data_IF_069456973594
#
_entry.id   IF_069456973594
#
_cell.length_a   1.000
_cell.length_b   1.000
_cell.length_c   1.000
_cell.angle_alpha   90.00
_cell.angle_beta   90.00
_cell.angle_gamma   90.00
#
_symmetry.space_group_name_H-M   'P 1'
#
loop_
_entity.id
_entity.type
_entity.pdbx_description
1 polymer ?
#
# COMPACT_ATOMS: atom_id res chain seq x y z
N UNK A 1 -13.59 5.66 15.50
CA UNK A 1 -13.46 5.80 13.74
C UNK A 1 -12.88 4.72 13.04
N UNK A 2 -13.71 4.09 12.24
CA UNK A 2 -13.52 2.92 11.27
C UNK A 2 -12.88 3.26 10.44
N UNK A 3 -11.78 2.71 10.83
CA UNK A 3 -10.75 2.57 8.72
C UNK A 3 -11.33 1.81 7.96
N UNK A 4 -11.38 2.33 7.04
CA UNK A 4 -11.92 2.00 5.20
C UNK A 4 -11.62 0.43 5.61
N UNK A 5 -12.10 -0.39 5.03
CA UNK A 5 -11.73 -1.82 4.52
C UNK A 5 -10.24 -1.63 3.43
N UNK A 6 -9.16 -1.79 4.04
CA UNK A 6 -7.96 -2.01 2.94
C UNK A 6 -7.69 -2.78 2.26
N UNK A 7 -8.30 -3.04 1.18
CA UNK A 7 -7.73 -4.09 -0.11
C UNK A 7 -7.57 -5.37 0.17
N UNK A 8 -8.57 -6.11 0.48
CA UNK A 8 -8.78 -7.96 0.33
C UNK A 8 -8.83 -8.01 -1.29
N UNK A 9 -7.78 -7.49 -1.17
CA UNK A 9 -7.42 -7.91 -3.44
C UNK A 9 -7.68 -9.11 -3.92
N UNK A 10 -8.99 -8.87 -4.18
CA UNK A 10 -9.48 -9.70 -5.47
C UNK A 10 -9.90 -8.13 -6.40
N UNK A 11 -8.91 -7.80 -7.23
CA UNK A 11 -9.21 -6.90 -8.31
C UNK A 11 -10.62 -7.26 -9.19
N UNK A 12 -11.61 -7.11 -8.89
CA UNK A 12 -12.62 -7.78 -9.79
C UNK A 12 -12.29 -6.94 -11.29
N UNK A 13 -12.10 -7.39 -11.91
CA UNK A 13 -11.58 -7.15 -13.81
C UNK A 13 -12.80 -6.53 -14.06
N UNK A 14 -13.00 -5.11 -13.19
CA UNK A 14 -13.67 -4.11 -13.88
C UNK A 14 -13.08 -3.06 -14.99
N UNK A 15 -13.57 -3.05 -16.14
CA UNK A 15 -13.42 -2.20 -17.10
C UNK A 15 -12.46 -0.89 -16.69
N UNK A 16 -11.14 -1.14 -17.21
CA UNK A 16 -9.69 -0.51 -17.04
C UNK A 16 -10.51 0.68 -17.47
N UNK A 17 -10.24 1.91 -16.64
CA UNK A 17 -10.74 3.32 -17.07
C UNK A 17 -9.97 4.05 -18.12
N UNK A 18 -10.06 4.43 -19.30
CA UNK A 18 -9.28 5.09 -20.00
C UNK A 18 -8.92 6.58 -19.43
N UNK A 19 -7.37 6.78 -19.07
CA UNK A 19 -6.62 7.63 -18.69
C UNK A 19 -6.48 8.69 -19.70
N UNK A 20 -7.34 10.00 -20.14
CA UNK A 20 -6.15 11.22 -20.84
C UNK A 20 -5.31 11.45 -20.25
N UNK A 21 -4.34 12.53 -21.63
CA UNK A 21 -3.19 13.40 -20.68
C UNK A 21 -3.53 14.11 -19.37
N UNK A 22 -5.05 14.79 -19.45
CA UNK A 22 -5.57 15.77 -18.92
C UNK A 22 -4.94 14.94 -17.21
N UNK A 23 -5.91 13.83 -17.02
CA UNK A 23 -6.65 13.03 -15.90
C UNK A 23 -4.73 12.66 -15.08
N UNK A 24 -4.07 12.13 -16.07
CA UNK A 24 -2.44 11.84 -16.02
C UNK A 24 -2.07 13.38 -15.07
N UNK A 25 -1.78 14.44 -15.82
CA UNK A 25 -1.31 15.45 -14.99
C UNK A 25 -1.91 15.79 -13.49
N UNK A 26 -2.88 15.63 -13.46
CA UNK A 26 -4.21 15.81 -12.37
C UNK A 26 -3.42 14.39 -11.22
N UNK A 27 -3.45 12.98 -11.90
CA UNK A 27 -3.00 12.39 -10.76
C UNK A 27 -1.76 12.86 -10.37
N UNK A 28 -0.97 12.97 -11.11
CA UNK A 28 0.96 13.22 -11.08
C UNK A 28 0.72 14.45 -10.02
N UNK A 29 0.15 15.82 -10.31
CA UNK A 29 -0.25 16.89 -9.08
C UNK A 29 -0.50 16.17 -8.05
N UNK A 30 -1.15 15.65 -7.68
CA UNK A 30 -1.91 14.96 -6.13
C UNK A 30 -1.00 13.76 -6.03
N UNK A 31 -0.28 13.02 -6.38
CA UNK A 31 0.54 12.24 -5.82
C UNK A 31 1.97 13.12 -5.16
N UNK A 32 2.18 14.29 -6.38
CA UNK A 32 3.73 15.07 -5.54
C UNK A 32 2.86 15.97 -4.38
N UNK A 33 1.59 16.29 -4.72
CA UNK A 33 1.33 17.39 -3.51
C UNK A 33 -0.16 17.40 -2.97
N UNK A 34 -0.85 16.44 -2.04
CA UNK A 34 -1.83 15.74 -1.87
C UNK A 34 -3.05 16.99 -0.47
N UNK A 35 -2.17 18.29 -0.66
CA UNK A 35 -2.76 19.19 -0.07
C UNK A 35 -2.71 20.53 -1.33
N UNK A 36 -2.63 20.08 -2.72
CA UNK A 36 -2.77 21.13 -3.47
C UNK A 36 -4.01 21.83 -3.41
N UNK A 37 -3.90 23.29 -4.16
CA UNK A 37 -5.42 23.55 -4.28
C UNK A 37 -5.90 23.69 -5.25
N UNK A 38 -7.54 23.64 -5.48
CA UNK A 38 -8.51 23.54 -6.52
C UNK A 38 -7.62 24.53 -7.56
N UNK A 39 -6.88 25.46 -6.94
CA UNK A 39 -6.81 26.57 -8.20
C UNK A 39 -5.11 26.26 -9.02
N UNK A 40 -4.40 25.39 -8.03
CA UNK A 40 -3.16 25.52 -8.27
C UNK A 40 -3.39 23.83 -9.50
N UNK A 41 -3.72 23.04 -8.67
CA UNK A 41 -4.05 22.07 -9.68
C UNK A 41 -4.71 22.08 -10.70
N UNK A 42 -5.67 22.84 -11.06
CA UNK A 42 -6.39 23.24 -12.46
C UNK A 42 -5.01 23.84 -13.35
N UNK A 43 -4.72 24.73 -12.50
CA UNK A 43 -3.20 25.52 -13.19
C UNK A 43 -1.92 24.18 -13.65
N UNK A 44 -1.63 23.21 -13.39
CA UNK A 44 -0.66 21.96 -13.11
C UNK A 44 -1.54 21.11 -14.68
N UNK A 45 -3.27 21.03 -14.81
CA UNK A 45 -3.64 20.26 -15.18
C UNK A 45 -3.85 21.17 -16.75
N UNK A 46 -4.11 22.39 -16.84
CA UNK A 46 -3.93 23.24 -18.22
C UNK A 46 -5.56 23.50 -18.22
N UNK A 47 -6.56 23.39 -16.90
CA UNK A 47 -7.69 23.77 -17.09
C UNK A 47 -7.95 24.44 -16.22
N UNK A 48 -9.32 25.04 -16.83
CA UNK A 48 -10.04 25.69 -15.46
C UNK A 48 -10.49 24.64 -14.14
N UNK A 49 -10.55 25.47 -13.19
CA UNK A 49 -10.90 24.91 -11.88
C UNK A 49 -12.17 24.06 -11.53
N UNK A 50 -13.87 24.19 -12.49
CA UNK A 50 -14.01 23.76 -12.28
C UNK A 50 -14.42 22.17 -12.98
N UNK A 51 -14.15 22.25 -14.42
CA UNK A 51 -13.64 21.05 -14.79
C UNK A 51 -12.54 20.12 -14.53
N UNK A 52 -11.60 20.66 -13.83
CA UNK A 52 -10.82 19.78 -13.24
C UNK A 52 -10.98 19.63 -12.05
N UNK A 53 -11.62 19.90 -11.69
CA UNK A 53 -12.27 19.48 -10.14
C UNK A 53 -13.62 18.20 -10.14
N UNK A 54 -14.44 18.59 -11.38
CA UNK A 54 -15.02 17.35 -12.16
C UNK A 54 -13.96 16.17 -12.33
N UNK A 55 -13.37 16.67 -13.21
CA UNK A 55 -12.00 15.34 -13.46
C UNK A 55 -11.48 14.68 -12.11
N UNK A 56 -11.09 14.99 -11.21
CA UNK A 56 -10.66 14.98 -9.59
C UNK A 56 -11.73 13.78 -9.13
N UNK A 57 -13.20 14.31 -9.33
CA UNK A 57 -14.14 13.77 -8.59
C UNK A 57 -14.08 12.02 -8.98
N UNK A 58 -14.02 12.56 -10.82
CA UNK A 58 -14.61 10.89 -11.40
C UNK A 58 -13.29 10.43 -11.07
N UNK A 59 -11.92 10.34 -11.10
CA UNK A 59 -11.20 9.67 -10.74
C UNK A 59 -11.68 8.65 -9.10
N UNK A 60 -11.55 9.31 -7.75
CA UNK A 60 -11.65 9.35 -7.07
C UNK A 60 -13.58 8.19 -7.11
N UNK A 61 -14.25 8.78 -7.16
CA UNK A 61 -15.48 7.66 -7.59
C UNK A 61 -14.91 6.82 -8.13
N UNK A 62 -14.16 6.40 -9.35
CA UNK A 62 -13.79 5.37 -10.02
C UNK A 62 -12.98 4.49 -9.36
N UNK A 63 -12.42 5.36 -7.81
CA UNK A 63 -11.34 4.29 -7.11
C UNK A 63 -10.09 4.67 -7.56
N UNK A 64 -9.19 5.23 -8.34
CA UNK A 64 -8.50 5.36 -8.87
C UNK A 64 -7.12 6.25 -8.47
N UNK A 65 -8.07 7.00 -7.28
CA UNK A 65 -7.71 7.96 -6.18
C UNK A 65 -8.47 6.87 -5.03
N UNK A 66 -7.50 6.57 -4.35
CA UNK A 66 -8.05 5.81 -3.20
C UNK A 66 -7.96 6.61 -1.50
N UNK A 67 -7.56 7.56 -1.73
CA UNK A 67 -7.16 8.40 -0.65
C UNK A 67 -5.93 9.24 -0.98
N UNK A 68 -5.87 10.15 0.25
CA UNK A 68 -4.86 11.45 0.71
C UNK A 68 -4.19 10.83 2.28
N UNK A 69 -2.58 10.87 2.29
CA UNK A 69 -2.10 10.27 3.18
C UNK A 69 -1.05 10.95 3.48
N UNK A 70 -0.89 11.40 4.47
CA UNK A 70 0.38 12.30 5.20
C UNK A 70 1.71 11.18 5.31
N UNK A 71 2.79 11.78 4.70
CA UNK A 71 4.06 10.71 5.18
C UNK A 71 4.58 11.05 6.85
N UNK A 72 4.86 10.36 7.22
CA UNK A 72 5.33 10.41 8.74
C UNK A 72 6.81 10.47 8.60
N UNK A 73 7.44 10.88 9.09
CA UNK A 73 9.04 11.08 9.53
C UNK A 73 9.40 10.18 10.61
N UNK A 74 8.61 9.37 11.32
CA UNK A 74 8.50 8.62 12.31
C UNK A 74 9.93 8.10 13.31
N UNK A 75 10.80 7.71 12.29
CA UNK A 75 12.32 8.19 13.26
C UNK A 75 12.70 8.94 13.86
N UNK A 76 11.95 10.32 13.37
CA UNK A 76 12.54 11.44 13.88
C UNK A 76 11.55 12.16 15.26
N UNK A 77 10.58 10.97 15.59
CA UNK A 77 9.63 10.61 17.14
C UNK A 77 10.24 10.05 18.00
N UNK A 78 10.66 8.77 17.46
CA UNK A 78 10.50 7.71 18.11
C UNK A 78 11.79 6.42 17.06
N UNK A 79 12.24 5.77 17.86
CA UNK A 79 13.19 4.32 17.16
C UNK A 79 12.05 3.87 16.88
N UNK A 80 12.41 3.23 15.85
CA UNK A 80 11.55 1.75 15.01
C UNK A 80 12.55 0.64 14.70
N UNK A 81 11.90 -0.45 14.54
CA UNK A 81 12.65 -1.17 14.01
C UNK A 81 11.68 -1.45 12.87
N UNK A 82 12.21 -1.73 11.65
CA UNK A 82 11.50 -2.14 10.02
C UNK A 82 11.77 -3.45 9.73
N UNK A 83 11.52 -4.09 10.06
CA UNK A 83 11.56 -5.44 9.30
C UNK A 83 10.85 -6.09 8.38
N UNK A 84 11.51 -7.04 7.27
CA UNK A 84 11.03 -7.61 6.33
C UNK A 84 10.83 -9.25 6.48
N UNK A 85 9.66 -9.86 6.48
CA UNK A 85 8.98 -11.29 6.98
C UNK A 85 8.73 -11.95 5.72
N UNK A 86 9.64 -13.05 5.60
CA UNK A 86 8.81 -14.23 4.36
C UNK A 86 8.14 -15.00 5.44
N UNK A 87 7.05 -15.55 4.45
CA UNK A 87 6.47 -16.85 5.55
C UNK A 87 6.20 -17.86 3.78
N UNK A 88 5.94 -19.00 4.34
CA UNK A 88 5.83 -20.10 4.09
C UNK A 88 4.78 -21.05 4.81
N UNK A 89 3.60 -21.42 4.52
CA UNK A 89 2.56 -21.80 4.88
C UNK A 89 2.97 -23.59 4.52
N UNK A 90 2.73 -24.07 5.20
CA UNK A 90 2.37 -25.66 5.67
C UNK A 90 1.63 -26.50 4.73
N UNK A 91 0.35 -25.25 4.44
CA UNK A 91 -1.00 -25.89 3.88
C UNK A 91 -0.85 -25.24 2.50
N UNK A 92 -1.71 -25.41 1.26
CA UNK A 92 -1.84 -24.42 0.41
C UNK A 92 -3.20 -24.82 -0.09
N UNK A 93 -4.08 -24.84 1.12
CA UNK A 93 -5.58 -24.71 0.42
C UNK A 93 -5.93 -23.49 0.36
N UNK A 94 -7.49 -22.72 -0.04
CA UNK A 94 -7.78 -21.55 0.11
C UNK A 94 -7.95 -20.79 1.03
N UNK A 95 -8.75 -22.22 2.40
CA UNK A 95 -9.36 -21.76 3.62
C UNK A 95 -7.86 -21.52 4.76
N UNK A 96 -6.41 -22.14 3.97
CA UNK A 96 -5.47 -21.96 4.72
C UNK A 96 -4.87 -20.67 4.83
N UNK A 97 -4.82 -19.92 3.78
CA UNK A 97 -4.52 -18.38 2.94
C UNK A 97 -5.39 -17.68 3.26
N UNK A 98 -6.96 -18.14 3.27
CA UNK A 98 -7.50 -17.05 3.61
C UNK A 98 -7.76 -16.92 5.60
N UNK A 99 -7.33 -17.75 6.13
CA UNK A 99 -7.15 -17.52 7.62
C UNK A 99 -6.06 -16.59 7.96
N UNK A 100 -4.88 -16.89 7.42
CA UNK A 100 -3.75 -16.22 7.34
C UNK A 100 -3.88 -14.97 7.16
N UNK A 101 -4.24 -14.50 5.94
CA UNK A 101 -4.52 -13.39 5.46
C UNK A 101 -5.50 -12.27 6.76
N UNK A 102 -6.79 -12.86 6.74
CA UNK A 102 -7.51 -12.12 7.91
C UNK A 102 -7.08 -12.15 9.05
N UNK A 103 -5.87 -12.61 9.40
CA UNK A 103 -4.98 -12.56 11.22
C UNK A 103 -3.98 -11.63 10.74
N UNK A 104 -3.30 -11.75 9.34
CA UNK A 104 -2.34 -10.27 9.34
C UNK A 104 -3.34 -9.09 9.23
N UNK A 105 -3.91 -9.39 8.71
CA UNK A 105 -5.00 -7.90 8.49
C UNK A 105 -5.78 -7.23 9.20
N UNK A 106 -5.58 -7.75 10.82
CA UNK A 106 -6.32 -7.58 12.13
C UNK A 106 -4.61 -6.86 12.55
N UNK A 107 -3.76 -6.81 12.39
CA UNK A 107 -2.24 -6.94 12.92
C UNK A 107 -2.04 -5.19 12.55
N UNK A 108 -1.76 -4.32 12.93
CA UNK A 108 -1.35 -2.57 12.76
C UNK A 108 -0.26 -2.67 12.90
N UNK A 109 1.17 -3.68 12.93
CA UNK A 109 2.61 -3.29 13.09
C UNK A 109 2.32 -4.03 11.94
N UNK A 110 2.11 -4.85 10.83
CA UNK A 110 2.10 -5.12 9.57
C UNK A 110 1.28 -4.31 8.91
N UNK A 111 2.07 -3.24 8.33
CA UNK A 111 2.01 -2.56 7.32
C UNK A 111 1.81 -2.65 5.58
N UNK A 112 2.09 -4.16 5.29
CA UNK A 112 2.11 -4.35 4.17
C UNK A 112 2.17 -6.12 4.51
N UNK A 113 1.25 -6.40 3.66
CA UNK A 113 1.16 -7.97 3.15
C UNK A 113 1.09 -8.29 1.81
N UNK A 114 1.93 -8.87 1.27
CA UNK A 114 2.20 -9.12 -0.51
C UNK A 114 2.39 -10.91 -0.23
N UNK A 115 0.98 -11.33 -0.92
CA UNK A 115 1.19 -12.68 -1.64
C UNK A 115 2.49 -12.86 -3.29
N UNK A 116 2.89 -13.61 -3.04
CA UNK A 116 3.61 -13.77 -3.79
C UNK A 116 4.00 -15.34 -4.57
N UNK A 117 4.85 -14.91 -5.87
CA UNK A 117 4.90 -15.93 -6.33
C UNK A 117 6.76 -16.35 -6.26
N UNK A 118 6.83 -17.79 -6.00
CA UNK A 118 8.29 -18.04 -5.78
C UNK A 118 8.40 -19.51 -4.75
N UNK A 119 9.17 -18.84 -3.75
CA UNK A 119 10.25 -19.85 -2.63
C UNK A 119 9.49 -19.68 -1.28
N UNK A 120 8.49 -18.64 -1.69
CA UNK A 120 7.76 -18.05 -0.55
C UNK A 120 6.35 -17.66 -0.67
N UNK A 121 5.12 -17.86 0.18
CA UNK A 121 3.77 -17.64 0.08
C UNK A 121 3.58 -16.05 0.37
N UNK A 122 3.93 -15.31 1.52
CA UNK A 122 3.97 -13.69 1.67
C UNK A 122 4.91 -13.27 1.95
N UNK A 123 5.01 -12.36 1.69
CA UNK A 123 6.50 -11.14 2.31
C UNK A 123 5.47 -9.93 3.36
N UNK A 124 5.75 -10.32 4.37
CA UNK A 124 5.44 -8.73 5.10
C UNK A 124 5.93 -8.03 5.30
N UNK A 125 5.71 -6.86 5.79
CA UNK A 125 6.85 -5.20 5.83
C UNK A 125 5.91 -5.49 7.65
N UNK A 126 6.91 -5.18 8.67
CA UNK A 126 6.35 -5.40 10.18
C UNK A 126 7.37 -3.50 10.85
N UNK A 127 6.49 -2.69 11.06
CA UNK A 127 7.34 -1.74 12.42
C UNK A 127 7.03 -1.63 13.43
N UNK A 128 7.91 -2.09 13.88
CA UNK A 128 8.03 -2.24 15.38
C UNK A 128 8.51 -1.70 16.30
N UNK A 129 8.42 -1.02 17.58
CA UNK A 129 9.34 -0.04 18.21
C UNK A 129 10.92 -0.13 18.48
N UNK A 130 10.70 -1.87 18.76
CA UNK A 130 12.19 -2.43 18.72
C UNK A 130 12.17 -3.40 18.45
N UNK A 131 13.66 -4.35 18.58
CA UNK A 131 13.55 -5.72 17.54
C UNK A 131 12.94 -6.57 18.81
N UNK A 132 12.78 -6.63 20.00
CA UNK A 132 12.03 -7.41 21.44
C UNK A 132 10.35 -7.25 21.21
N UNK A 133 9.88 -5.94 21.09
CA UNK A 133 8.62 -6.06 20.23
C UNK A 133 7.91 -6.58 19.09
N UNK A 134 9.56 -6.67 18.37
CA UNK A 134 8.89 -7.82 16.82
C UNK A 134 9.32 -8.81 17.21
N UNK A 135 9.74 -9.56 18.00
CA UNK A 135 9.94 -11.19 18.59
C UNK A 135 8.64 -11.50 19.22
N UNK A 136 8.18 -10.53 20.28
CA UNK A 136 7.33 -10.66 20.77
C UNK A 136 5.90 -10.95 19.59
N UNK A 137 5.95 -10.27 18.74
CA UNK A 137 4.97 -10.31 17.61
C UNK A 137 4.71 -11.59 16.59
N UNK A 138 5.75 -12.14 16.42
CA UNK A 138 6.54 -13.45 15.72
C UNK A 138 5.93 -14.11 16.52
N UNK A 139 5.76 -14.46 18.01
CA UNK A 139 5.13 -15.31 18.93
C UNK A 139 4.18 -15.58 19.24
N UNK A 140 3.72 -14.05 18.91
CA UNK A 140 2.51 -14.05 18.83
C UNK A 140 1.73 -15.31 17.73
N UNK A 141 2.39 -14.68 16.66
CA UNK A 141 1.86 -15.19 15.30
C UNK A 141 2.20 -16.95 15.11
N UNK A 142 2.95 -17.28 15.69
CA UNK A 142 2.99 -18.74 15.67
C UNK A 142 2.46 -19.37 16.69
N UNK A 143 1.82 -19.07 17.48
CA UNK A 143 0.87 -19.22 18.85
C UNK A 143 -0.76 -19.37 18.44
N UNK A 144 -0.92 -18.46 16.99
CA UNK A 144 -2.23 -18.24 16.77
C UNK A 144 -2.50 -19.37 15.66
N UNK A 145 -1.97 -20.59 15.27
CA UNK A 145 -1.49 -21.93 14.65
C UNK A 145 -2.42 -21.33 13.48
N UNK A 146 -1.39 -20.24 12.68
CA UNK A 146 -1.96 -19.86 11.00
C UNK A 146 -1.26 -20.20 9.96
N UNK A 147 -0.88 -21.92 10.67
CA UNK A 147 -0.41 -22.74 9.41
C UNK A 147 0.88 -22.25 8.95
N UNK A 148 2.00 -20.94 9.67
CA UNK A 148 3.17 -20.55 9.12
C UNK A 148 4.32 -22.20 9.38
N UNK A 149 4.67 -23.05 8.65
CA UNK A 149 5.93 -23.49 8.32
C UNK A 149 7.49 -23.06 8.62
N UNK A 150 7.39 -21.95 7.90
CA UNK A 150 8.75 -21.49 8.20
C UNK A 150 8.80 -19.92 7.57
N UNK A 151 9.16 -19.23 8.53
CA UNK A 151 9.74 -17.80 8.11
C UNK A 151 11.24 -17.50 8.28
N UNK A 152 11.28 -16.35 7.42
CA UNK A 152 12.50 -15.87 7.84
C UNK A 152 12.32 -14.16 7.75
N UNK A 153 13.54 -13.87 8.92
CA UNK A 153 13.67 -12.21 9.27
C UNK A 153 14.88 -11.65 8.54
N UNK A 154 13.92 -10.49 7.97
CA UNK A 154 15.18 -9.26 7.61
C UNK A 154 15.24 -7.84 8.35
N UNK A 155 15.98 -7.97 8.94
CA UNK A 155 15.61 -6.52 9.83
C UNK A 155 16.45 -5.33 8.83
N UNK A 156 15.99 -4.05 8.82
CA UNK A 156 16.08 -3.04 7.46
C UNK A 156 16.82 -2.31 8.13
N UNK A 157 17.89 -2.25 8.10
CA UNK A 157 19.39 -1.58 8.34
C UNK A 157 19.89 -0.31 7.83
N UNK A 158 18.85 -0.39 6.47
CA UNK A 158 19.33 1.70 5.55
C UNK A 158 17.91 1.30 4.85
N UNK A 159 17.18 2.20 4.73
CA UNK A 159 16.17 2.51 3.74
C UNK A 159 17.16 3.30 2.90
N UNK A 160 17.44 2.89 1.23
CA UNK A 160 18.01 3.52 0.18
C UNK A 160 17.19 4.24 -0.69
N UNK A 161 15.94 3.70 -0.87
CA UNK A 161 14.93 4.54 -1.33
C UNK A 161 13.92 3.33 -0.82
N UNK A 162 12.76 4.87 -0.69
CA UNK A 162 10.95 4.70 -0.45
C UNK A 162 10.51 5.40 -0.82
N UNK A 163 9.89 5.68 -2.15
CA UNK A 163 8.86 6.14 -2.75
C UNK A 163 7.61 6.30 -3.10
N UNK A 164 6.72 6.61 -2.81
CA UNK A 164 5.16 6.02 -2.99
C UNK A 164 4.96 6.81 -4.01
N UNK A 165 5.41 7.58 -4.83
CA UNK A 165 5.14 8.30 -6.25
C UNK A 165 5.31 7.28 -7.05
N UNK A 166 4.55 6.73 -7.75
CA UNK A 166 4.16 5.91 -8.87
C UNK A 166 4.76 6.28 -10.54
N UNK A 167 5.66 6.19 -11.37
CA UNK A 167 5.62 7.13 -12.41
C UNK A 167 4.76 6.58 -13.35
N UNK A 168 3.92 7.12 -13.70
CA UNK A 168 3.13 7.00 -14.54
C UNK A 168 3.24 7.43 -15.92
N UNK A 169 3.69 8.49 -15.79
CA UNK A 169 4.24 8.73 -17.37
C UNK A 169 4.82 7.57 -18.11
N UNK A 170 5.60 6.49 -16.99
CA UNK A 170 5.95 5.62 -17.98
C UNK A 170 5.24 4.14 -17.87
N UNK A 171 4.23 4.23 -16.66
CA UNK A 171 3.33 2.46 -16.57
C UNK A 171 2.13 2.52 -17.41
N UNK A 172 1.74 3.37 -17.85
CA UNK A 172 0.51 4.11 -18.92
C UNK A 172 1.09 4.53 -20.05
N UNK A 173 0.15 3.64 -21.15
CA UNK A 173 0.67 4.12 -22.73
C UNK A 173 0.33 5.67 -22.96
N UNK A 174 0.84 6.44 -23.31
CA UNK A 174 0.43 7.66 -23.94
C UNK A 174 -0.11 7.73 -25.46
N UNK A 175 -1.41 7.29 -24.81
CA UNK A 175 -2.55 7.74 -26.11
C UNK A 175 -2.67 9.01 -26.75
N UNK A 176 -1.97 9.27 -28.24
CA UNK A 176 -1.67 9.60 -28.98
C UNK A 176 -3.32 10.66 -29.19
#
# INVERSE_FOLDING_TARGET
MSFPELCTGRETEGARMKLDAIDLRILEAIQADGRITKLALAEKAGLSPTPCWMRLRKLEKAGIVTGYHARLALRRVVPVASVMMEVTLGNHRQVDFDRFERAIAAIPEIVACWSVGGGVDYILKVVAADIDAYQRLVDELLGRELGIDRYFTYIVTKTVKEETILPLGSLLPQTS
#
